data_IF_469490526008
#
_entry.id   IF_469490526008
#
_cell.length_a   1.000
_cell.length_b   1.000
_cell.length_c   1.000
_cell.angle_alpha   90.00
_cell.angle_beta   90.00
_cell.angle_gamma   90.00
#
_symmetry.space_group_name_H-M   'P 1'
#
loop_
_entity.id
_entity.type
_entity.pdbx_description
1 polymer ?
#
# COMPACT_ATOMS: atom_id res chain seq x y z
N UNK A 1 12.00 18.65 21.68
CA UNK A 1 10.82 18.24 22.59
C UNK A 1 9.99 16.77 22.24
N UNK A 2 10.54 15.52 22.39
CA UNK A 2 9.46 14.64 22.11
C UNK A 2 8.24 14.85 22.57
N UNK A 3 7.26 15.12 21.79
CA UNK A 3 5.36 15.06 22.12
C UNK A 3 5.65 13.49 22.79
N UNK A 4 4.61 13.60 23.68
CA UNK A 4 4.56 12.31 23.92
C UNK A 4 3.19 11.41 23.08
N UNK A 5 4.20 10.41 22.51
CA UNK A 5 3.50 9.94 21.53
C UNK A 5 2.33 9.52 22.34
N UNK A 6 1.38 9.80 22.21
CA UNK A 6 -0.09 8.93 22.37
C UNK A 6 -0.51 7.87 21.62
N UNK A 7 -0.83 6.61 21.42
CA UNK A 7 -1.87 5.81 20.63
C UNK A 7 -2.27 7.02 20.04
N UNK A 8 -1.65 7.23 18.39
CA UNK A 8 -2.77 7.63 17.35
C UNK A 8 -4.01 6.75 17.17
N UNK A 9 -5.01 7.46 16.91
CA UNK A 9 -5.89 6.75 16.38
C UNK A 9 -5.28 6.04 15.05
N UNK A 10 -5.38 4.38 14.78
CA UNK A 10 -5.14 4.32 13.58
C UNK A 10 -6.02 4.99 12.40
N UNK A 11 -5.39 5.23 11.42
CA UNK A 11 -6.05 5.38 10.00
C UNK A 11 -6.72 4.00 9.45
N UNK A 12 -7.59 3.89 8.71
CA UNK A 12 -8.34 2.87 8.81
C UNK A 12 -7.51 2.30 7.62
N UNK A 13 -6.71 0.93 7.85
CA UNK A 13 -5.81 0.14 6.67
C UNK A 13 -7.63 -0.50 6.30
N UNK A 14 -7.47 -0.16 4.86
CA UNK A 14 -8.19 -1.59 4.03
C UNK A 14 -8.20 -2.91 4.57
N UNK A 15 -9.36 -3.51 4.80
CA UNK A 15 -9.40 -4.83 5.45
C UNK A 15 -9.03 -5.96 4.23
N UNK A 16 -8.87 -5.79 2.84
CA UNK A 16 -9.04 -6.44 1.76
C UNK A 16 -7.56 -6.39 0.99
N UNK A 17 -6.78 -7.61 0.72
CA UNK A 17 -5.74 -7.47 0.14
C UNK A 17 -5.93 -7.93 -1.72
N UNK A 18 -7.34 -7.88 -1.87
CA UNK A 18 -7.89 -7.80 -3.39
C UNK A 18 -9.24 -7.11 -3.48
N UNK A 19 -9.37 -6.02 -4.27
CA UNK A 19 -11.04 -6.08 -4.37
C UNK A 19 -11.55 -5.97 -5.90
N UNK A 20 -12.15 -6.78 -6.11
CA UNK A 20 -13.64 -6.67 -6.95
C UNK A 20 -14.56 -5.85 -6.85
N UNK A 21 -14.60 -4.98 -7.95
CA UNK A 21 -15.55 -3.72 -8.32
C UNK A 21 -15.55 -2.56 -7.53
N UNK A 22 -14.53 -2.29 -6.80
CA UNK A 22 -14.07 -1.16 -5.62
C UNK A 22 -14.68 0.25 -6.67
N UNK A 23 -13.64 -0.10 -7.53
CA UNK A 23 -13.05 0.92 -8.79
C UNK A 23 -14.86 1.90 -9.71
N UNK A 24 -15.49 0.79 -9.37
CA UNK A 24 -16.82 0.87 -10.27
C UNK A 24 -18.39 1.21 -9.34
N UNK A 25 -17.65 1.75 -7.74
CA UNK A 25 -19.20 2.01 -6.82
C UNK A 25 -18.67 3.20 -6.58
N UNK A 26 -20.15 3.49 -6.14
CA UNK A 26 -20.27 5.23 -5.88
C UNK A 26 -19.90 5.37 -4.26
N UNK A 27 -18.99 6.63 -4.65
CA UNK A 27 -18.48 7.08 -3.62
C UNK A 27 -18.81 7.47 -2.03
N UNK A 28 -20.78 7.91 -2.34
CA UNK A 28 -21.54 8.43 -0.94
C UNK A 28 -22.96 7.01 -0.74
N UNK A 29 -22.74 6.88 -1.86
CA UNK A 29 -23.95 5.16 -1.16
C UNK A 29 -23.74 3.76 -1.32
N UNK A 30 -22.19 4.07 -2.35
CA UNK A 30 -21.58 2.02 -1.98
C UNK A 30 -22.60 1.39 -3.32
N UNK A 31 -23.42 1.67 -4.16
CA UNK A 31 -23.80 0.99 -5.49
C UNK A 31 -22.83 1.07 -6.37
N UNK A 32 -22.40 -0.28 -6.84
CA UNK A 32 -21.85 -0.94 -7.81
C UNK A 32 -22.75 -0.27 -9.09
N UNK A 33 -21.66 -0.11 -10.24
CA UNK A 33 -22.04 -0.01 -11.59
C UNK A 33 -21.12 -1.52 -12.71
N UNK A 34 -21.90 -1.09 -13.80
CA UNK A 34 -20.70 -2.08 -14.50
C UNK A 34 -19.73 -0.92 -14.98
N UNK A 35 -19.60 0.32 -15.08
CA UNK A 35 -18.63 1.17 -15.79
C UNK A 35 -18.22 2.56 -14.66
N UNK A 36 -16.98 2.79 -14.84
CA UNK A 36 -17.11 3.97 -14.16
C UNK A 36 -17.99 5.05 -14.62
N UNK A 37 -17.96 5.15 -15.86
CA UNK A 37 -19.24 6.44 -16.49
C UNK A 37 -20.32 5.84 -15.66
N UNK A 38 -21.13 5.18 -15.75
CA UNK A 38 -22.52 4.88 -15.05
C UNK A 38 -22.38 5.01 -13.82
N UNK A 39 -21.06 4.88 -12.70
CA UNK A 39 -20.93 5.53 -11.49
C UNK A 39 -21.29 6.86 -11.34
N UNK A 40 -20.18 7.65 -11.88
CA UNK A 40 -19.80 8.93 -11.69
C UNK A 40 -21.22 9.69 -12.50
N UNK A 41 -22.31 9.13 -13.32
CA UNK A 41 -23.24 10.12 -13.78
C UNK A 41 -24.25 9.77 -12.65
N UNK A 42 -24.27 8.37 -11.81
CA UNK A 42 -24.91 8.21 -10.70
C UNK A 42 -24.75 9.14 -9.65
N UNK A 43 -23.06 9.27 -9.45
CA UNK A 43 -22.69 10.53 -8.41
C UNK A 43 -23.76 12.07 -8.70
N UNK A 44 -23.27 12.34 -10.11
CA UNK A 44 -23.73 13.57 -10.41
C UNK A 44 -25.62 13.36 -10.17
N UNK A 45 -26.27 12.87 -10.68
CA UNK A 45 -27.97 13.07 -10.69
C UNK A 45 -28.01 12.34 -8.95
N UNK A 46 -27.70 11.57 -8.42
CA UNK A 46 -28.83 11.14 -6.98
C UNK A 46 -27.79 11.75 -5.92
N UNK A 47 -26.46 12.20 -6.17
CA UNK A 47 -25.82 13.08 -5.15
C UNK A 47 -25.26 14.14 -5.39
N UNK A 48 -25.67 15.03 -6.65
CA UNK A 48 -25.27 16.28 -7.15
C UNK A 48 -23.64 16.46 -6.86
N UNK A 49 -23.08 15.56 -6.96
CA UNK A 49 -21.77 15.53 -6.83
C UNK A 49 -20.76 16.17 -8.26
N UNK A 50 -20.66 17.10 -8.46
CA UNK A 50 -20.48 17.87 -9.36
C UNK A 50 -19.27 17.99 -9.14
N UNK A 51 -18.16 18.54 -10.21
CA UNK A 51 -16.75 18.75 -10.52
C UNK A 51 -16.54 19.93 -9.25
N UNK A 52 -17.12 20.38 -8.82
CA UNK A 52 -16.82 21.79 -7.87
C UNK A 52 -16.67 21.37 -6.45
N UNK A 53 -18.29 20.48 -6.26
CA UNK A 53 -18.09 19.58 -5.12
C UNK A 53 -17.08 18.38 -4.69
N UNK A 54 -16.73 18.12 -5.87
CA UNK A 54 -15.58 16.93 -5.78
C UNK A 54 -14.40 17.60 -5.52
N UNK A 55 -14.04 18.89 -6.14
CA UNK A 55 -12.56 19.62 -6.10
C UNK A 55 -12.74 19.89 -4.29
N UNK A 56 -14.01 20.44 -3.75
CA UNK A 56 -13.79 20.88 -2.89
C UNK A 56 -13.92 19.55 -1.52
N UNK A 57 -14.25 18.35 -1.64
CA UNK A 57 -14.02 17.26 -1.16
C UNK A 57 -12.78 16.29 -1.08
N UNK A 58 -12.41 16.57 -2.47
CA UNK A 58 -10.64 15.90 -2.73
C UNK A 58 -9.27 16.58 -1.67
N UNK A 59 -9.48 17.68 -2.19
CA UNK A 59 -8.16 18.71 -1.53
C UNK A 59 -8.22 19.06 -0.34
N UNK A 60 -7.19 18.55 0.58
CA UNK A 60 -6.96 19.45 1.84
C UNK A 60 -5.23 19.36 1.61
N UNK A 61 -4.47 20.40 1.20
CA UNK A 61 -3.34 20.69 1.77
C UNK A 61 -3.21 20.98 3.20
N UNK A 62 -2.11 19.86 4.10
CA UNK A 62 -1.75 20.21 5.31
C UNK A 62 -1.20 21.19 5.60
N UNK A 63 -0.67 21.57 6.92
CA UNK A 63 0.50 22.72 6.70
C UNK A 63 1.91 22.03 7.02
N UNK A 64 2.10 20.43 7.02
CA UNK A 64 2.96 19.90 7.24
C UNK A 64 3.51 19.33 5.52
N UNK A 65 2.31 19.83 4.48
CA UNK A 65 2.77 19.58 3.16
C UNK A 65 3.63 20.07 2.82
N UNK A 66 4.84 19.11 2.43
CA UNK A 66 6.04 19.60 1.60
C UNK A 66 5.77 20.61 0.28
N UNK A 67 4.74 20.58 -0.33
CA UNK A 67 4.73 21.64 -1.45
C UNK A 67 5.28 22.82 -1.44
N UNK A 68 4.52 23.37 0.01
CA UNK A 68 4.84 24.60 0.20
C UNK A 68 6.31 25.28 0.04
N UNK A 69 7.14 24.08 0.15
CA UNK A 69 8.45 24.53 0.10
C UNK A 69 9.09 25.08 -0.74
N UNK A 70 10.08 25.75 -1.44
CA UNK A 70 10.64 26.65 -2.67
C UNK A 70 11.90 26.14 -2.91
N UNK A 71 12.37 25.23 -2.43
CA UNK A 71 13.72 25.03 -2.76
C UNK A 71 14.36 23.76 -2.58
N UNK A 72 14.99 23.25 -3.53
CA UNK A 72 15.71 21.46 -3.10
C UNK A 72 16.34 21.09 -1.45
N UNK A 73 16.72 22.14 -1.14
CA UNK A 73 17.76 22.39 -0.25
C UNK A 73 16.59 22.31 1.10
N UNK A 74 15.72 23.18 1.35
CA UNK A 74 14.92 22.73 1.99
C UNK A 74 13.74 21.47 2.02
N UNK A 75 13.46 20.84 0.94
CA UNK A 75 12.86 19.26 0.96
C UNK A 75 13.55 18.72 1.14
N UNK A 76 15.37 18.99 0.96
CA UNK A 76 16.35 18.03 1.93
C UNK A 76 16.25 17.81 3.09
N UNK A 77 16.29 18.86 3.51
CA UNK A 77 16.68 19.05 4.98
C UNK A 77 14.90 18.34 5.46
N UNK A 78 14.17 19.12 5.60
CA UNK A 78 12.45 18.05 5.39
C UNK A 78 12.60 17.14 5.16
N UNK A 79 12.88 16.55 3.93
CA UNK A 79 13.50 14.50 3.95
C UNK A 79 14.35 14.27 4.95
N UNK A 80 15.47 14.18 6.04
CA UNK A 80 16.33 14.18 6.85
C UNK A 80 15.42 14.05 8.18
N UNK A 81 14.94 15.34 8.46
CA UNK A 81 14.04 15.55 9.49
C UNK A 81 13.12 15.22 10.06
N UNK A 82 11.85 14.68 8.79
CA UNK A 82 10.82 14.35 8.94
C UNK A 82 10.30 13.16 8.52
N UNK A 83 11.39 12.81 7.28
CA UNK A 83 10.58 11.51 6.30
C UNK A 83 11.22 10.71 6.31
N UNK A 84 12.32 10.46 6.75
CA UNK A 84 13.34 9.54 6.14
C UNK A 84 13.32 8.87 8.13
N UNK A 85 13.40 7.69 8.12
CA UNK A 85 13.80 6.94 9.53
C UNK A 85 15.06 7.33 10.16
N UNK A 86 15.00 7.57 11.12
CA UNK A 86 15.89 7.63 12.36
C UNK A 86 17.00 6.22 12.23
N UNK A 87 18.65 6.93 11.83
CA UNK A 87 19.21 6.04 11.80
C UNK A 87 20.81 5.55 12.68
N UNK A 88 20.87 5.02 12.80
CA UNK A 88 22.33 4.41 13.89
C UNK A 88 21.78 3.73 15.42
N UNK A 89 21.76 4.07 16.55
CA UNK A 89 21.99 3.19 17.32
C UNK A 89 20.01 3.24 17.32
N UNK A 90 19.54 4.08 17.72
CA UNK A 90 17.69 3.69 17.70
C UNK A 90 17.32 2.78 16.75
N UNK A 91 18.01 3.01 14.95
CA UNK A 91 17.26 1.79 14.17
C UNK A 91 17.86 0.64 14.83
N UNK A 92 19.09 0.29 15.19
CA UNK A 92 19.47 -0.91 15.35
C UNK A 92 18.75 -1.38 16.73
N UNK A 93 18.42 -0.60 17.44
CA UNK A 93 17.55 -1.00 18.78
C UNK A 93 16.45 -1.18 18.56
N UNK A 94 15.28 -0.32 17.46
CA UNK A 94 13.66 -0.76 17.13
C UNK A 94 14.36 -2.33 16.27
N UNK A 95 15.49 -2.72 15.83
CA UNK A 95 14.94 -3.66 14.79
C UNK A 95 15.30 -5.27 16.17
N UNK A 96 16.09 -4.93 16.89
CA UNK A 96 16.33 -6.11 18.10
C UNK A 96 14.90 -6.25 18.80
N UNK A 97 14.41 -4.91 19.30
CA UNK A 97 12.97 -5.15 19.75
C UNK A 97 11.90 -5.84 18.59
N UNK A 98 11.80 -5.19 17.26
CA UNK A 98 10.89 -5.79 16.81
C UNK A 98 11.37 -7.01 16.43
N UNK A 99 12.36 -8.20 16.05
CA UNK A 99 12.55 -9.36 16.24
C UNK A 99 11.71 -10.18 17.29
N UNK A 100 12.23 -9.22 18.84
CA UNK A 100 11.81 -10.10 19.85
C UNK A 100 9.99 -10.04 20.20
N UNK A 101 9.27 -9.44 19.23
CA UNK A 101 7.83 -8.65 19.23
C UNK A 101 7.76 -9.99 18.21
N UNK A 102 8.00 -10.41 17.25
CA UNK A 102 7.93 -11.19 16.26
C UNK A 102 8.31 -12.79 16.65
N UNK A 103 9.64 -12.84 17.11
CA UNK A 103 9.67 -14.06 17.92
C UNK A 103 8.46 -14.49 19.07
N UNK A 104 7.74 -13.36 19.87
CA UNK A 104 6.73 -13.40 20.83
C UNK A 104 5.28 -13.67 19.91
N UNK A 105 5.17 -13.10 18.70
CA UNK A 105 4.06 -13.68 17.99
C UNK A 105 3.99 -14.98 17.62
N UNK A 106 5.29 -15.54 17.23
CA UNK A 106 5.12 -16.52 17.13
C UNK A 106 4.95 -18.29 17.78
N UNK A 107 5.70 -17.56 19.49
CA UNK A 107 5.57 -18.31 20.20
C UNK A 107 4.33 -18.38 20.85
N UNK A 108 3.19 -16.95 20.68
CA UNK A 108 2.03 -17.07 21.39
C UNK A 108 0.93 -17.90 20.06
N UNK A 109 1.46 -17.78 19.06
CA UNK A 109 0.57 -18.54 17.84
C UNK A 109 0.13 -20.06 18.52
N UNK A 110 -1.45 -20.02 18.42
CA UNK A 110 -1.72 -21.67 18.98
C UNK A 110 -1.58 -23.01 18.32
N UNK A 111 -0.90 -22.57 16.60
CA UNK A 111 -0.28 -23.41 15.74
C UNK A 111 0.75 -23.63 15.75
N UNK A 112 1.62 -24.21 15.08
CA UNK A 112 2.87 -24.73 15.19
C UNK A 112 3.15 -23.84 13.89
N UNK A 113 4.18 -22.62 13.65
CA UNK A 113 4.59 -22.25 12.60
C UNK A 113 5.53 -22.49 11.81
N UNK A 114 5.86 -22.92 10.92
CA UNK A 114 6.82 -23.67 10.13
C UNK A 114 7.75 -22.09 9.18
N UNK A 115 7.02 -21.11 8.52
CA UNK A 115 7.69 -20.09 8.05
C UNK A 115 6.77 -19.23 8.20
N UNK A 116 7.83 -17.78 8.33
CA UNK A 116 7.11 -16.19 8.98
C UNK A 116 7.64 -15.60 7.47
N UNK A 117 6.97 -14.72 7.06
CA UNK A 117 6.74 -13.66 6.01
C UNK A 117 6.85 -12.15 6.42
N UNK A 118 8.35 -11.22 6.19
CA UNK A 118 8.13 -10.06 7.01
C UNK A 118 8.24 -9.20 5.84
N UNK A 119 6.89 -8.10 5.89
CA UNK A 119 6.52 -7.19 4.94
C UNK A 119 6.16 -6.03 5.83
N UNK A 120 5.31 -5.01 5.08
CA UNK A 120 4.58 -3.93 5.56
C UNK A 120 6.05 -2.80 5.20
N UNK A 121 5.95 -1.48 5.36
CA UNK A 121 6.58 -0.80 4.58
C UNK A 121 8.16 -0.55 5.58
N UNK A 122 8.02 -1.55 6.74
CA UNK A 122 8.97 -1.14 7.58
C UNK A 122 10.36 -2.12 7.11
N UNK A 123 9.53 -3.58 6.58
CA UNK A 123 10.37 -4.29 5.84
C UNK A 123 10.62 -4.32 4.64
N UNK A 124 9.63 -3.26 3.81
CA UNK A 124 10.65 -2.72 2.29
C UNK A 124 11.29 -1.56 2.69
N UNK A 125 11.93 -1.63 3.39
CA UNK A 125 12.31 0.30 3.75
C UNK A 125 11.55 1.74 2.79
N UNK A 126 10.50 1.54 2.76
CA UNK A 126 9.66 2.90 2.41
C UNK A 126 8.79 3.54 3.75
N UNK A 127 8.92 3.10 5.13
CA UNK A 127 8.39 3.29 6.19
C UNK A 127 9.17 4.89 6.71
N UNK A 128 8.46 5.84 7.15
CA UNK A 128 8.17 7.59 7.35
C UNK A 128 8.66 7.37 8.91
N UNK A 129 9.30 8.47 9.40
CA UNK A 129 9.82 8.90 10.77
C UNK A 129 8.58 8.33 11.53
N UNK A 130 7.47 8.61 11.14
CA UNK A 130 5.80 9.10 11.72
C UNK A 130 5.05 8.06 11.66
N UNK A 131 5.55 7.15 10.91
CA UNK A 131 4.32 6.10 9.87
C UNK A 131 5.41 4.83 9.63
N UNK A 132 5.37 4.08 10.38
CA UNK A 132 5.70 2.30 10.10
C UNK A 132 4.91 1.36 10.14
N UNK A 133 4.86 0.53 9.07
CA UNK A 133 4.14 -0.62 9.05
C UNK A 133 4.43 -1.82 9.43
N UNK A 134 4.21 -2.81 9.86
CA UNK A 134 5.12 -4.44 10.07
C UNK A 134 3.30 -5.76 9.22
N UNK A 135 3.80 -5.85 8.31
CA UNK A 135 3.12 -7.43 8.14
C UNK A 135 3.54 -8.57 8.01
N UNK A 136 3.02 -9.48 8.72
CA UNK A 136 3.51 -10.50 9.16
C UNK A 136 2.61 -11.73 8.35
N UNK A 137 2.99 -13.05 8.08
CA UNK A 137 2.28 -14.03 7.42
C UNK A 137 3.38 -14.81 7.70
N UNK A 138 2.18 -15.63 8.76
CA UNK A 138 2.90 -17.18 9.35
C UNK A 138 1.60 -18.00 8.47
N UNK A 139 3.26 -19.24 8.07
CA UNK A 139 2.87 -20.39 7.63
C UNK A 139 2.75 -21.51 8.98
N UNK A 140 1.66 -22.12 8.32
CA UNK A 140 1.58 -23.38 9.04
C UNK A 140 1.31 -24.22 8.69
N UNK A 141 1.46 -25.86 8.95
CA UNK A 141 1.67 -27.52 8.81
C UNK A 141 0.33 -27.69 9.14
N UNK A 142 -0.57 -26.86 9.85
CA UNK A 142 -1.71 -27.42 10.86
C UNK A 142 -2.65 -26.63 9.52
N UNK A 143 -3.00 -25.74 8.67
CA UNK A 143 -3.77 -25.19 7.94
C UNK A 143 -3.09 -26.03 6.75
N UNK A 144 -4.20 -27.24 6.41
CA UNK A 144 -3.52 -28.07 5.43
C UNK A 144 -4.41 -27.10 3.93
N UNK A 145 -4.99 -26.50 3.71
CA UNK A 145 -5.55 -25.56 2.60
C UNK A 145 -6.00 -24.39 2.98
N UNK A 146 -6.28 -23.98 1.56
CA UNK A 146 -7.20 -22.73 1.56
C UNK A 146 -8.39 -22.61 2.38
N UNK A 147 -9.50 -23.99 1.98
CA UNK A 147 -10.49 -24.11 2.56
C UNK A 147 -10.65 -24.43 4.50
N UNK A 148 -9.51 -25.01 4.92
CA UNK A 148 -9.46 -24.90 5.72
C UNK A 148 -8.74 -24.10 6.60
N UNK A 149 -7.86 -22.95 6.24
CA UNK A 149 -7.52 -21.79 6.70
C UNK A 149 -8.83 -20.77 6.43
N UNK A 150 -9.67 -20.90 5.66
CA UNK A 150 -11.22 -20.23 5.40
C UNK A 150 -11.87 -20.30 7.16
N UNK A 151 -11.93 -21.63 7.58
CA UNK A 151 -12.99 -22.36 8.54
C UNK A 151 -11.76 -22.05 9.50
N UNK A 152 -10.71 -21.87 10.00
CA UNK A 152 -10.05 -22.17 11.06
C UNK A 152 -9.21 -20.74 11.13
N UNK A 153 -8.64 -19.85 10.73
CA UNK A 153 -7.98 -18.48 10.60
C UNK A 153 -9.08 -17.76 11.90
N UNK A 154 -10.07 -17.55 11.93
CA UNK A 154 -11.07 -16.46 12.79
C UNK A 154 -10.83 -17.06 13.92
N UNK A 155 -10.63 -18.38 14.50
CA UNK A 155 -10.31 -18.81 16.11
C UNK A 155 -8.80 -18.63 16.24
N UNK A 156 -8.45 -19.05 15.43
CA UNK A 156 -6.84 -18.70 15.78
C UNK A 156 -5.87 -17.36 15.99
N UNK A 157 -6.54 -16.51 15.89
CA UNK A 157 -6.54 -15.41 15.22
C UNK A 157 -6.86 -14.56 16.71
N UNK A 158 -8.09 -15.02 17.11
CA UNK A 158 -8.96 -14.93 18.63
C UNK A 158 -7.82 -14.80 20.08
N UNK A 159 -7.31 -16.75 19.51
CA UNK A 159 -6.44 -17.27 20.22
C UNK A 159 -5.19 -16.92 20.12
N UNK A 160 -4.69 -16.16 18.95
CA UNK A 160 -2.84 -15.40 19.47
C UNK A 160 -3.52 -14.22 20.17
N UNK A 161 -4.42 -13.42 19.57
CA UNK A 161 -4.97 -12.16 20.58
C UNK A 161 -5.06 -12.31 21.73
N UNK A 162 -5.60 -13.48 22.43
CA UNK A 162 -5.72 -13.66 23.84
C UNK A 162 -4.52 -13.90 24.25
N UNK A 163 -3.54 -14.75 24.22
CA UNK A 163 -2.00 -15.38 23.93
C UNK A 163 -1.31 -13.87 23.73
N UNK A 164 -1.33 -12.87 23.15
CA UNK A 164 -0.49 -11.69 23.45
C UNK A 164 -0.74 -10.63 24.71
N UNK A 165 -2.12 -11.05 24.91
CA UNK A 165 -2.63 -9.88 25.66
C UNK A 165 -2.36 -10.39 27.23
N UNK A 166 -1.95 -11.76 27.16
CA UNK A 166 -1.27 -12.71 28.36
C UNK A 166 0.15 -12.54 28.74
N UNK A 167 0.91 -11.87 27.76
CA UNK A 167 2.59 -12.35 27.10
C UNK A 167 3.17 -11.21 27.47
N UNK A 168 4.37 -11.19 28.02
CA UNK A 168 5.35 -9.66 28.33
C UNK A 168 5.06 -8.72 28.00
N UNK A 169 4.82 -8.46 26.76
CA UNK A 169 4.62 -7.52 25.78
C UNK A 169 3.22 -6.40 26.11
N UNK A 170 2.35 -7.20 26.67
CA UNK A 170 0.90 -6.67 26.75
C UNK A 170 0.69 -5.17 27.05
N UNK A 171 1.67 -4.71 27.77
CA UNK A 171 1.74 -3.30 28.20
C UNK A 171 2.45 -2.10 26.88
N UNK A 172 2.68 -3.10 25.99
CA UNK A 172 3.30 -2.38 24.73
C UNK A 172 2.55 -3.01 23.49
N UNK A 173 1.54 -3.14 23.44
CA UNK A 173 0.66 -3.54 22.45
C UNK A 173 -0.91 -3.05 22.85
N UNK A 174 -1.45 -2.29 21.84
CA UNK A 174 -2.46 -1.76 21.86
C UNK A 174 -3.28 -2.45 20.64
N UNK A 175 -4.29 -3.63 20.91
CA UNK A 175 -5.08 -4.00 19.68
C UNK A 175 -5.96 -2.90 19.28
N UNK A 176 -5.72 -3.53 17.57
CA UNK A 176 -6.61 -2.31 16.58
C UNK A 176 -8.19 -3.11 16.20
N UNK A 177 -8.94 -2.66 15.57
CA UNK A 177 -9.95 -2.81 15.09
C UNK A 177 -9.63 -4.77 14.37
N UNK A 178 -10.70 -5.48 14.65
CA UNK A 178 -10.52 -6.63 14.07
C UNK A 178 -10.55 -6.43 12.50
N UNK A 179 -9.74 -7.18 11.71
CA UNK A 179 -10.17 -7.66 10.26
C UNK A 179 -10.74 -9.04 10.41
N UNK A 180 -11.35 -9.82 9.81
CA UNK A 180 -11.78 -11.40 9.14
C UNK A 180 -10.40 -11.88 9.37
N UNK A 181 -9.44 -11.66 8.57
CA UNK A 181 -7.92 -12.40 8.19
C UNK A 181 -6.66 -12.06 8.81
N UNK A 182 -6.66 -10.82 9.22
CA UNK A 182 -5.85 -10.70 10.58
C UNK A 182 -5.87 -9.59 11.35
N UNK A 183 -5.05 -10.48 12.24
CA UNK A 183 -4.91 -9.52 13.90
C UNK A 183 -3.73 -8.25 14.13
N UNK A 184 -4.23 -6.78 14.03
CA UNK A 184 -4.09 -5.93 14.01
C UNK A 184 -3.55 -5.23 15.19
N UNK A 185 -2.52 -4.52 15.54
CA UNK A 185 -2.18 -3.66 17.00
C UNK A 185 -0.73 -2.83 16.24
N UNK A 186 -1.03 -2.22 17.52
CA UNK A 186 0.66 -1.21 17.39
C UNK A 186 1.01 -1.25 18.34
N UNK A 187 2.30 -1.40 18.02
CA UNK A 187 3.65 -1.85 18.86
C UNK A 187 4.57 -0.60 19.44
N UNK A 188 4.55 -0.24 20.80
CA UNK A 188 5.24 0.63 21.54
C UNK A 188 7.01 0.00 21.66
N UNK A 189 7.57 0.37 20.78
CA UNK A 189 9.35 0.26 20.54
C UNK A 189 9.83 1.00 21.33
N UNK A 190 11.32 0.64 21.24
CA UNK A 190 12.31 1.50 22.17
C UNK A 190 11.82 2.93 22.72
N UNK A 191 11.69 2.49 24.33
CA UNK A 191 11.15 3.25 25.14
C UNK A 191 10.73 4.10 24.76
N UNK A 192 9.50 3.66 24.29
CA UNK A 192 8.17 4.45 23.58
C UNK A 192 8.26 5.33 22.51
N UNK A 193 9.44 5.42 22.18
CA UNK A 193 10.33 6.54 20.92
C UNK A 193 9.47 6.18 19.39
N UNK A 194 9.39 5.00 18.94
CA UNK A 194 8.50 4.75 18.00
C UNK A 194 7.19 3.77 18.26
N UNK A 195 6.29 3.73 17.49
CA UNK A 195 4.97 3.04 17.02
C UNK A 195 5.07 2.17 16.06
N UNK A 196 4.71 1.25 16.26
CA UNK A 196 4.82 0.05 14.72
C UNK A 196 3.23 -0.32 14.22
N UNK A 197 2.61 -0.15 13.18
CA UNK A 197 1.13 -0.84 13.27
C UNK A 197 1.65 -1.96 12.64
N UNK A 198 1.40 -3.61 13.84
CA UNK A 198 1.65 -4.91 13.05
C UNK A 198 0.36 -5.28 12.34
N UNK A 199 0.28 -6.27 11.21
CA UNK A 199 -1.16 -6.84 10.81
C UNK A 199 -0.49 -8.11 10.35
N UNK A 200 -0.59 -9.14 11.71
CA UNK A 200 -0.57 -10.58 11.45
C UNK A 200 -1.25 -11.61 10.60
N UNK A 201 -0.73 -11.87 9.98
CA UNK A 201 -1.86 -13.33 9.29
C UNK A 201 -1.55 -14.44 8.93
N UNK A 202 -2.40 -15.30 8.52
CA UNK A 202 -2.09 -16.82 8.71
C UNK A 202 -2.47 -17.18 7.35
N UNK A 203 -1.92 -18.54 6.72
CA UNK A 203 -1.82 -18.91 5.75
C UNK A 203 -1.24 -20.41 5.48
N UNK A 204 -2.01 -21.50 4.89
CA UNK A 204 -1.04 -22.65 4.33
C UNK A 204 -0.35 -22.22 3.42
N UNK A 205 1.11 -23.09 3.25
CA UNK A 205 2.11 -22.92 2.54
C UNK A 205 2.05 -23.15 1.25
N UNK A 206 1.24 -22.25 0.16
CA UNK A 206 0.92 -22.57 -0.89
C UNK A 206 2.37 -22.93 -1.81
N UNK A 207 3.19 -22.24 -1.62
CA UNK A 207 4.26 -22.07 -2.39
C UNK A 207 5.77 -22.57 -2.02
N UNK A 208 5.74 -22.93 -0.50
CA UNK A 208 6.81 -23.38 0.03
C UNK A 208 8.24 -21.94 0.47
N UNK A 209 9.34 -22.07 0.81
CA UNK A 209 10.44 -21.44 0.18
C UNK A 209 10.91 -20.84 -0.51
N UNK A 210 10.81 -21.95 -1.61
CA UNK A 210 11.52 -21.58 -3.07
C UNK A 210 10.41 -22.28 -3.94
N UNK A 211 9.49 -21.44 -4.63
CA UNK A 211 8.54 -22.53 -5.77
C UNK A 211 9.52 -22.53 -6.70
N UNK A 212 9.29 -23.62 -7.03
CA UNK A 212 9.27 -24.08 -9.12
C UNK A 212 8.34 -23.06 -9.61
N UNK A 213 8.68 -22.99 -10.94
CA UNK A 213 7.53 -21.82 -11.85
C UNK A 213 6.44 -22.32 -12.57
N UNK A 214 6.59 -24.03 -12.19
CA UNK A 214 5.48 -25.04 -12.33
C UNK A 214 4.09 -24.70 -11.21
N UNK A 215 4.39 -24.48 -10.27
CA UNK A 215 3.83 -24.28 -9.25
C UNK A 215 3.19 -23.24 -8.56
N UNK A 216 4.02 -22.20 -8.72
CA UNK A 216 3.88 -20.92 -9.17
C UNK A 216 2.52 -20.71 -10.24
N UNK A 217 2.67 -21.33 -11.67
CA UNK A 217 1.54 -21.04 -12.51
C UNK A 217 0.71 -21.65 -12.33
N UNK A 218 0.60 -23.00 -11.17
CA UNK A 218 -0.92 -23.82 -10.69
C UNK A 218 -1.40 -22.75 -9.49
N UNK A 219 -0.78 -22.02 -8.80
CA UNK A 219 -1.29 -21.03 -8.26
C UNK A 219 -1.74 -20.14 -8.95
N UNK A 220 -1.52 -19.77 -10.26
CA UNK A 220 -2.22 -18.12 -10.35
C UNK A 220 -3.56 -19.20 -11.31
N UNK A 221 -3.20 -20.38 -11.67
CA UNK A 221 -4.24 -20.44 -12.32
C UNK A 221 -5.40 -20.57 -11.40
N UNK A 222 -5.73 -21.28 -10.57
CA UNK A 222 -6.37 -21.94 -9.48
C UNK A 222 -6.99 -20.16 -8.81
N UNK A 223 -5.97 -19.23 -8.47
CA UNK A 223 -6.39 -18.14 -8.37
C UNK A 223 -7.10 -17.64 -9.09
N UNK A 224 -7.08 -17.35 -10.62
CA UNK A 224 -7.90 -16.71 -11.63
C UNK A 224 -8.92 -17.99 -11.80
N UNK A 225 -9.27 -18.47 -11.53
CA UNK A 225 -10.45 -19.34 -11.45
C UNK A 225 -11.29 -19.27 -10.47
N UNK A 226 -10.69 -19.20 -9.14
CA UNK A 226 -11.22 -18.92 -7.91
C UNK A 226 -13.06 -17.98 -7.94
N UNK A 227 -13.61 -18.43 -7.61
CA UNK A 227 -14.75 -17.13 -7.30
C UNK A 227 -14.95 -17.25 -5.93
N UNK A 228 -14.47 -17.62 -4.83
CA UNK A 228 -14.36 -17.07 -3.42
C UNK A 228 -13.25 -16.12 -2.99
N UNK A 229 -14.24 -15.53 -2.17
CA UNK A 229 -13.55 -13.90 -2.18
C UNK A 229 -12.67 -14.00 -1.14
N UNK A 230 -13.04 -15.12 -0.15
CA UNK A 230 -11.55 -15.60 0.90
C UNK A 230 -10.61 -16.11 0.62
N UNK A 231 -11.17 -16.94 -0.12
CA UNK A 231 -9.61 -17.98 -0.26
C UNK A 231 -8.91 -16.77 -1.85
N UNK A 232 -9.53 -15.84 -2.69
CA UNK A 232 -8.96 -15.54 -3.47
C UNK A 232 -7.96 -14.17 -2.33
N UNK A 233 -7.98 -13.61 -1.28
CA UNK A 233 -7.29 -13.17 -0.32
C UNK A 233 -6.10 -13.53 0.25
N UNK A 234 -6.51 -15.00 0.74
CA UNK A 234 -5.65 -15.57 1.03
C UNK A 234 -4.34 -16.58 0.10
N UNK A 235 -4.73 -16.50 -1.15
CA UNK A 235 -3.90 -16.34 -2.41
C UNK A 235 -2.73 -15.59 -2.42
N UNK A 236 -4.04 -14.19 -2.81
CA UNK A 236 -2.87 -12.89 -2.33
C UNK A 236 -1.92 -12.74 -1.30
N UNK A 237 -2.05 -13.03 0.33
CA UNK A 237 -1.57 -13.41 1.33
C UNK A 237 -0.18 -14.05 1.07
N UNK A 238 -0.14 -15.34 0.33
CA UNK A 238 0.57 -16.21 -0.09
C UNK A 238 1.64 -15.73 -1.21
N UNK A 239 1.60 -14.79 -1.68
CA UNK A 239 1.75 -14.00 -2.87
C UNK A 239 2.82 -12.67 -2.23
N UNK A 240 2.11 -12.52 -1.11
CA UNK A 240 2.60 -11.07 0.08
C UNK A 240 4.39 -10.80 -0.49
N UNK A 241 5.14 -12.30 -0.29
CA UNK A 241 6.69 -12.37 -0.30
C UNK A 241 7.18 -11.33 -1.48
N UNK A 242 6.40 -11.73 -2.69
CA UNK A 242 6.94 -11.07 -3.85
C UNK A 242 6.30 -9.57 -4.02
N UNK A 243 6.04 -9.38 -3.40
CA UNK A 243 5.55 -8.06 -3.70
C UNK A 243 6.41 -7.26 -2.76
N UNK A 244 6.61 -8.02 -1.29
CA UNK A 244 7.52 -6.84 -0.59
C UNK A 244 9.24 -6.92 -1.07
N UNK A 245 9.55 -8.27 -1.93
CA UNK A 245 10.46 -8.09 -3.00
C UNK A 245 10.85 -7.19 -3.75
N UNK A 246 9.71 -7.17 -4.84
CA UNK A 246 9.72 -6.24 -5.70
C UNK A 246 9.51 -4.65 -5.28
N UNK A 247 9.31 -4.27 -4.02
CA UNK A 247 9.24 -2.88 -3.82
C UNK A 247 10.95 -2.91 -3.13
N UNK A 248 11.51 -4.13 -2.29
CA UNK A 248 12.43 -3.96 -1.79
C UNK A 248 13.68 -3.81 -1.95
N UNK A 249 13.57 -4.59 -3.60
CA UNK A 249 14.95 -4.36 -4.52
C UNK A 249 14.97 -2.84 -4.95
N UNK A 250 14.42 -1.86 -4.96
CA UNK A 250 14.75 -0.51 -5.11
C UNK A 250 15.88 0.06 -4.60
N UNK A 251 16.49 0.68 -4.99
CA UNK A 251 17.65 1.72 -4.16
C UNK A 251 17.34 2.69 -3.08
N UNK A 252 18.17 2.96 -2.38
CA UNK A 252 17.51 3.99 -1.31
C UNK A 252 16.94 5.11 -1.90
N UNK A 253 17.49 6.15 -3.03
CA UNK A 253 16.85 6.79 -3.37
C UNK A 253 15.77 6.64 -3.94
N UNK A 254 15.75 5.72 -4.68
CA UNK A 254 13.84 5.38 -4.89
C UNK A 254 13.06 5.36 -3.54
N UNK A 255 13.45 4.75 -2.62
CA UNK A 255 12.85 4.26 -1.34
C UNK A 255 12.71 5.93 -0.61
N UNK A 256 13.28 6.86 -1.13
CA UNK A 256 13.11 8.22 -0.39
C UNK A 256 11.97 8.85 -1.40
N UNK A 257 12.09 8.40 -2.42
CA UNK A 257 11.03 9.08 -3.79
C UNK A 257 9.65 8.68 -2.90
N UNK A 258 9.53 7.13 -3.07
CA UNK A 258 8.25 6.44 -2.79
C UNK A 258 7.93 7.55 -1.18
N UNK A 259 9.10 7.42 0.02
CA UNK A 259 8.67 8.12 1.09
C UNK A 259 7.60 9.56 1.00
N UNK A 260 8.46 10.16 -0.17
CA UNK A 260 8.18 11.58 -0.61
C UNK A 260 6.15 11.19 -1.31
N UNK A 261 6.18 11.02 -2.03
CA UNK A 261 5.18 10.57 -2.65
C UNK A 261 4.22 10.00 -1.72
N UNK A 262 4.07 9.09 -0.79
CA UNK A 262 3.69 8.30 0.61
C UNK A 262 2.89 9.70 1.45
N UNK A 263 4.12 10.87 1.76
CA UNK A 263 4.15 12.29 2.54
C UNK A 263 3.07 12.74 1.58
N UNK A 264 3.33 13.05 0.43
CA UNK A 264 2.27 13.92 -0.25
C UNK A 264 0.37 13.56 -0.39
N UNK A 265 0.33 12.07 -0.38
CA UNK A 265 -0.51 11.38 -0.55
C UNK A 265 -1.43 11.70 0.30
N UNK A 266 -0.62 11.14 1.93
CA UNK A 266 -1.52 11.29 3.12
C UNK A 266 -1.56 13.02 3.45
N UNK A 267 -0.79 13.99 3.12
CA UNK A 267 -1.28 15.08 3.30
C UNK A 267 -1.73 16.40 2.56
N UNK A 268 -2.27 15.38 1.00
CA UNK A 268 -2.96 16.42 0.02
C UNK A 268 -4.37 16.27 -0.27
N UNK A 269 -4.60 15.45 0.40
CA UNK A 269 -6.63 14.89 0.46
C UNK A 269 -7.11 14.68 1.61
N UNK A 270 -8.21 15.78 0.95
CA UNK A 270 -9.39 15.47 2.59
C UNK A 270 -9.71 14.34 3.01
N UNK A 271 -9.82 14.09 4.46
CA UNK A 271 -10.25 12.71 5.07
C UNK A 271 -12.08 12.57 4.73
N UNK A 272 -12.22 11.04 4.84
CA UNK A 272 -13.53 10.80 4.28
C UNK A 272 -14.49 11.40 5.41
N UNK A 273 -15.56 12.09 4.89
CA UNK A 273 -16.59 12.45 5.97
C UNK A 273 -17.83 11.56 5.47
N UNK A 274 -18.88 11.68 6.58
CA UNK A 274 -20.02 10.54 6.23
C UNK A 274 -20.66 10.97 4.88
N UNK A 275 -20.64 12.04 4.10
CA UNK A 275 -21.53 12.03 2.89
C UNK A 275 -20.71 11.39 1.64
N UNK A 276 -19.44 11.09 1.82
CA UNK A 276 -18.12 9.78 0.99
C UNK A 276 -17.60 8.70 1.70
N UNK A 277 -18.37 8.43 2.58
CA UNK A 277 -17.87 7.11 3.52
C UNK A 277 -17.76 6.15 2.95
N UNK A 278 -18.06 5.78 1.06
CA UNK A 278 -17.39 4.60 0.28
C UNK A 278 -16.25 5.40 -0.24
N UNK A 279 -15.80 6.32 -0.19
CA UNK A 279 -15.06 6.90 -0.92
C UNK A 279 -13.19 5.77 -0.72
N UNK A 280 -12.43 5.75 -1.60
CA UNK A 280 -11.54 4.79 -1.33
C UNK A 280 -10.51 5.15 -2.35
N UNK A 281 -9.62 6.22 -1.86
CA UNK A 281 -8.26 6.41 -2.67
C UNK A 281 -7.50 5.44 -3.16
N UNK A 282 -6.09 5.22 -3.63
CA UNK A 282 -5.45 4.12 -4.08
C UNK A 282 -4.51 3.75 -2.38
N UNK A 283 -3.85 2.80 -2.67
CA UNK A 283 -3.45 2.09 -1.39
C UNK A 283 -2.04 2.46 -1.65
N UNK A 284 -1.47 2.73 -0.73
CA UNK A 284 0.04 2.94 -0.68
C UNK A 284 0.91 2.46 -1.42
N UNK A 285 0.49 0.40 -1.76
CA UNK A 285 1.06 -0.11 -2.13
C UNK A 285 1.33 0.46 -4.15
N UNK A 286 -0.11 0.93 -4.50
CA UNK A 286 -0.22 1.12 -5.95
C UNK A 286 0.47 2.37 -6.52
N UNK A 287 0.61 3.03 -4.92
CA UNK A 287 1.73 4.40 -5.38
C UNK A 287 2.75 4.03 -4.94
N UNK A 288 3.31 2.82 -4.54
CA UNK A 288 5.19 2.46 -4.72
C UNK A 288 5.27 2.02 -5.85
N UNK A 289 4.21 1.14 -6.69
CA UNK A 289 4.37 0.81 -7.85
C UNK A 289 4.26 2.12 -9.14
N UNK A 290 3.76 2.44 -8.94
CA UNK A 290 3.78 4.17 -9.80
C UNK A 290 5.18 4.41 -9.40
N UNK A 291 5.29 5.02 -8.66
CA UNK A 291 6.75 5.69 -8.41
C UNK A 291 7.76 4.97 -9.19
N UNK A 292 8.00 3.56 -8.86
CA UNK A 292 8.53 2.63 -9.56
C UNK A 292 9.08 2.92 -11.08
N UNK A 293 7.45 2.34 -11.25
CA UNK A 293 7.35 2.18 -12.78
C UNK A 293 7.94 3.78 -13.52
N UNK A 294 7.64 4.91 -12.70
CA UNK A 294 8.19 6.26 -13.41
C UNK A 294 9.28 6.65 -13.28
N UNK A 295 10.25 5.92 -12.26
CA UNK A 295 11.61 5.86 -12.33
C UNK A 295 12.35 5.07 -13.32
N UNK A 296 11.49 3.67 -13.29
CA UNK A 296 12.12 2.76 -14.34
C UNK A 296 11.90 3.41 -15.63
N UNK A 297 11.03 4.35 -16.40
CA UNK A 297 11.32 5.40 -17.67
C UNK A 297 12.01 5.93 -17.39
N UNK A 298 12.70 6.57 -16.36
CA UNK A 298 13.83 7.92 -16.39
C UNK A 298 14.86 7.22 -16.56
N UNK A 299 15.51 5.58 -16.94
CA UNK A 299 16.38 4.84 -17.08
C UNK A 299 17.02 4.58 -16.08
N UNK A 300 15.95 4.22 -14.90
CA UNK A 300 16.77 3.33 -13.38
C UNK A 300 18.14 4.69 -12.89
N UNK A 301 17.56 6.15 -12.74
CA UNK A 301 19.30 6.13 -12.40
C UNK A 301 19.42 6.39 -11.35
N UNK A 302 20.61 6.55 -10.56
CA UNK A 302 21.05 6.32 -9.35
C UNK A 302 20.81 7.48 -8.27
N UNK A 303 21.45 8.45 -9.05
CA UNK A 303 20.86 10.03 -8.51
C UNK A 303 20.25 10.77 -9.12
N UNK A 304 19.44 11.34 -8.32
CA UNK A 304 18.37 12.01 -8.82
C UNK A 304 17.80 13.22 -8.17
N UNK A 305 17.06 13.69 -8.96
CA UNK A 305 16.61 15.17 -8.20
C UNK A 305 15.05 14.91 -7.24
N UNK A 306 15.07 14.61 -6.32
CA UNK A 306 13.48 14.60 -5.69
C UNK A 306 12.59 15.36 -6.39
N UNK A 307 12.73 16.86 -6.37
CA UNK A 307 11.70 17.56 -7.00
C UNK A 307 10.56 17.07 -8.30
N UNK A 308 12.54 16.51 -9.63
CA UNK A 308 11.90 16.15 -10.78
C UNK A 308 11.44 15.05 -10.58
N UNK A 309 11.79 13.70 -9.46
CA UNK A 309 10.85 12.43 -9.37
C UNK A 309 9.71 12.66 -8.89
N UNK A 310 9.29 13.80 -7.69
CA UNK A 310 7.73 14.06 -7.24
C UNK A 310 7.29 14.39 -8.24
N UNK A 311 7.58 15.42 -9.06
CA UNK A 311 6.78 16.23 -10.27
C UNK A 311 6.33 15.37 -11.11
N UNK A 312 7.66 14.39 -11.85
CA UNK A 312 7.41 13.54 -12.62
C UNK A 312 6.15 12.01 -12.23
N UNK A 313 5.96 11.60 -11.17
CA UNK A 313 5.04 10.44 -10.68
C UNK A 313 3.30 11.98 -10.41
N UNK A 314 3.82 13.19 -10.27
CA UNK A 314 2.29 13.89 -9.96
C UNK A 314 1.88 14.00 -11.51
N UNK A 315 2.52 14.38 -12.59
CA UNK A 315 2.45 14.51 -14.01
C UNK A 315 1.54 12.74 -14.67
N UNK A 316 2.42 11.96 -14.15
CA UNK A 316 1.84 10.51 -14.49
C UNK A 316 0.19 10.28 -13.81
N UNK A 317 -0.26 10.72 -12.64
CA UNK A 317 -1.51 10.99 -12.07
C UNK A 317 -2.33 11.80 -13.03
N UNK A 318 -2.09 13.02 -13.17
CA UNK A 318 -2.68 14.04 -14.07
C UNK A 318 -3.13 13.12 -15.35
N UNK A 319 -2.13 12.31 -15.63
CA UNK A 319 -2.56 11.24 -16.69
C UNK A 319 -3.15 10.06 -16.70
N UNK A 320 -3.86 10.11 -15.74
CA UNK A 320 -4.12 8.61 -15.27
C UNK A 320 -5.14 7.90 -16.30
N UNK A 321 -5.48 8.27 -17.20
CA UNK A 321 -6.48 7.55 -18.04
C UNK A 321 -5.41 6.96 -19.05
N UNK A 322 -4.13 7.65 -19.10
CA UNK A 322 -2.72 6.61 -19.86
C UNK A 322 -1.89 6.10 -19.26
N UNK A 323 -2.16 5.66 -18.26
CA UNK A 323 -1.62 4.60 -17.22
C UNK A 323 -2.23 3.52 -17.56
N UNK A 324 -1.17 2.80 -17.84
CA UNK A 324 -1.33 1.18 -18.13
C UNK A 324 0.33 0.46 -18.28
N UNK A 325 0.54 -0.60 -16.85
CA UNK A 325 1.50 -0.70 -16.12
C UNK A 325 1.62 -2.31 -16.21
N UNK A 326 2.62 -2.91 -16.80
CA UNK A 326 2.71 -4.43 -16.51
C UNK A 326 4.22 -4.44 -16.00
N UNK A 327 4.69 -5.52 -15.20
CA UNK A 327 5.80 -6.00 -15.37
C UNK A 327 5.43 -8.10 -15.27
N UNK A 328 6.85 -8.23 -16.10
CA UNK A 328 6.86 -9.88 -16.11
C UNK A 328 7.97 -10.32 -15.51
N UNK A 329 8.20 -9.85 -14.34
CA UNK A 329 9.37 -10.75 -13.67
C UNK A 329 9.00 -12.17 -12.95
N UNK A 330 7.48 -12.11 -12.35
CA UNK A 330 7.30 -13.38 -11.54
C UNK A 330 6.29 -14.29 -12.65
N UNK A 331 6.10 -13.26 -13.84
CA UNK A 331 4.91 -14.17 -14.52
C UNK A 331 5.08 -13.93 -16.00
N UNK A 332 5.27 -14.63 -17.14
CA UNK A 332 5.30 -14.22 -18.53
C UNK A 332 4.38 -13.55 -19.03
N UNK A 333 4.76 -12.75 -19.91
CA UNK A 333 3.32 -12.12 -20.66
C UNK A 333 2.40 -12.76 -21.47
N UNK A 334 2.78 -13.63 -22.34
CA UNK A 334 1.92 -14.49 -23.19
C UNK A 334 1.62 -15.50 -22.23
N UNK A 335 1.47 -15.60 -20.95
CA UNK A 335 0.74 -16.26 -20.14
C UNK A 335 -0.86 -16.01 -20.12
N UNK A 336 -1.88 -17.08 -20.71
CA UNK A 336 -2.96 -16.97 -20.92
C UNK A 336 -3.67 -16.03 -19.92
N UNK A 337 -3.66 -15.69 -18.43
CA UNK A 337 -4.08 -15.33 -17.47
C UNK A 337 -3.73 -13.61 -17.70
N UNK A 338 -2.54 -13.71 -18.01
CA UNK A 338 -2.18 -12.12 -18.19
C UNK A 338 -3.06 -11.60 -19.28
N UNK A 339 -3.25 -12.32 -20.37
CA UNK A 339 -3.51 -11.85 -21.80
C UNK A 339 -5.09 -11.82 -21.37
N UNK A 340 -6.01 -12.54 -20.49
CA UNK A 340 -7.06 -12.45 -20.26
C UNK A 340 -7.18 -10.59 -19.16
N UNK A 341 -6.33 -11.00 -18.24
CA UNK A 341 -6.00 -9.61 -17.39
C UNK A 341 -6.29 -8.28 -18.65
N UNK A 342 -5.40 -8.38 -19.66
CA UNK A 342 -5.12 -6.77 -20.18
C UNK A 342 -6.37 -6.94 -21.57
N UNK A 343 -7.19 -7.76 -21.91
CA UNK A 343 -8.47 -7.49 -22.06
C UNK A 343 -9.52 -6.80 -21.48
N UNK A 344 -9.32 -6.41 -20.30
CA UNK A 344 -10.12 -5.28 -19.19
C UNK A 344 -9.32 -4.37 -19.22
N UNK A 345 -9.75 -3.69 -20.37
CA UNK A 345 -9.09 -2.25 -20.63
C UNK A 345 -9.49 -1.00 -19.51
N UNK A 346 -10.15 -1.04 -18.10
CA UNK A 346 -10.10 -0.59 -17.43
C UNK A 346 -9.04 0.48 -17.01
N UNK A 347 -9.00 1.90 -17.42
CA UNK A 347 -7.69 2.84 -16.69
C UNK A 347 -8.10 3.35 -15.57
N UNK A 348 -7.11 4.20 -15.15
CA UNK A 348 -5.57 3.60 -14.78
C UNK A 348 -6.00 2.07 -14.95
N UNK A 349 -4.21 1.41 -15.50
CA UNK A 349 -4.22 -0.02 -14.86
C UNK A 349 -2.67 -0.40 -14.75
N UNK A 350 -2.74 -1.12 -13.50
CA UNK A 350 -1.29 -1.44 -12.78
C UNK A 350 -1.31 -2.66 -12.31
N UNK A 351 -0.82 -4.14 -13.31
CA UNK A 351 -1.15 -5.19 -13.03
C UNK A 351 -0.20 -5.49 -11.73
N UNK A 352 -0.20 -6.17 -10.52
CA UNK A 352 0.13 -6.27 -9.31
C UNK A 352 1.79 -7.12 -10.02
N UNK A 353 2.84 -6.77 -9.89
CA UNK A 353 3.97 -7.38 -10.55
C UNK A 353 3.97 -9.26 -9.47
N UNK A 354 3.10 -9.46 -8.19
CA UNK A 354 2.92 -10.88 -7.83
C UNK A 354 1.92 -11.46 -8.02
N UNK A 355 0.54 -10.27 -8.73
CA UNK A 355 -0.24 -11.12 -8.63
C UNK A 355 -0.99 -10.76 -10.47
N UNK A 356 -0.77 -12.09 -11.52
CA UNK A 356 -1.18 -11.55 -13.00
C UNK A 356 -2.42 -11.58 -12.79
N UNK A 357 -3.65 -11.74 -11.94
CA UNK A 357 -4.97 -11.54 -11.83
C UNK A 357 -5.47 -10.09 -11.55
N UNK A 358 -4.82 -9.30 -10.59
CA UNK A 358 -4.90 -8.02 -10.04
C UNK A 358 -4.62 -7.01 -10.62
N UNK A 359 -5.33 -6.30 -11.18
CA UNK A 359 -5.28 -4.25 -11.10
C UNK A 359 -5.22 -3.96 -9.96
N UNK A 360 -4.09 -3.55 -9.02
CA UNK A 360 -3.89 -2.80 -8.24
C UNK A 360 -5.09 -1.26 -8.22
N UNK A 361 -5.14 -1.14 -9.63
CA UNK A 361 -6.08 0.50 -9.55
C UNK A 361 -7.62 0.25 -9.26
N UNK A 362 -8.11 -0.84 -9.03
CA UNK A 362 -9.35 -1.24 -8.84
C UNK A 362 -9.95 -1.30 -7.79
N UNK A 363 -8.96 -1.61 -6.90
CA UNK A 363 -9.52 -0.84 -5.39
C UNK A 363 -9.88 0.51 -5.14
N UNK A 364 -9.43 1.49 -5.88
CA UNK A 364 -9.94 2.58 -5.71
C UNK A 364 -10.88 3.74 -6.81
N UNK A 365 -12.05 4.22 -6.22
CA UNK A 365 -12.96 4.67 -6.96
C UNK A 365 -12.80 6.27 -7.00
N UNK A 366 -11.47 7.07 -6.89
CA UNK A 366 -11.28 8.51 -6.60
C UNK A 366 -9.97 8.43 -7.69
N UNK A 367 -9.81 7.75 -8.51
CA UNK A 367 -8.71 8.56 -9.44
C UNK A 367 -9.22 9.75 -10.19
N UNK A 368 -10.47 9.72 -10.25
CA UNK A 368 -10.48 11.54 -10.75
C UNK A 368 -9.88 12.59 -9.64
N UNK A 369 -10.36 12.24 -8.34
CA UNK A 369 -9.58 12.98 -7.48
C UNK A 369 -8.18 12.91 -7.41
N UNK A 370 -7.82 12.22 -7.39
CA UNK A 370 -5.88 11.82 -7.49
C UNK A 370 -5.55 12.72 -8.74
N UNK A 371 -6.75 12.45 -9.88
CA UNK A 371 -6.21 13.90 -11.18
C UNK A 371 -5.89 15.08 -10.41
N UNK A 372 -7.15 15.43 -9.61
CA UNK A 372 -7.41 16.49 -9.19
C UNK A 372 -6.48 17.21 -8.62
N UNK A 373 -6.01 16.57 -7.38
CA UNK A 373 -5.42 16.87 -6.61
C UNK A 373 -3.91 16.87 -7.02
N UNK A 374 -3.45 16.11 -7.70
CA UNK A 374 -2.13 15.99 -8.59
C UNK A 374 -2.06 17.30 -9.28
N UNK A 375 -3.16 18.00 -10.08
CA UNK A 375 -2.89 19.04 -10.73
C UNK A 375 -2.77 19.89 -9.85
N UNK A 376 -3.43 19.99 -8.74
CA UNK A 376 -3.45 20.95 -7.57
C UNK A 376 -2.08 21.31 -7.39
N UNK A 377 -1.52 19.81 -6.93
CA UNK A 377 0.13 19.87 -6.42
C UNK A 377 0.95 20.80 -6.99
N UNK A 378 0.82 20.28 -8.61
CA UNK A 378 2.05 21.08 -9.52
C UNK A 378 1.69 22.28 -9.49
N UNK A 379 0.90 23.01 -9.34
CA UNK A 379 1.01 24.72 -8.88
C UNK A 379 1.22 24.60 -7.47
N UNK A 380 1.60 24.55 -6.51
CA UNK A 380 2.00 24.83 -5.28
C UNK A 380 3.60 25.11 -5.56
N UNK A 381 3.94 25.77 -4.52
CA UNK A 381 5.84 26.80 -4.94
C UNK A 381 7.04 25.55 -5.19
N UNK A 382 6.95 24.54 -4.75
CA UNK A 382 7.49 23.44 -4.82
C UNK A 382 7.93 23.07 -6.38
N UNK A 383 6.77 23.31 -6.73
CA UNK A 383 6.53 22.40 -7.89
C UNK A 383 6.19 23.85 -9.49
N UNK A 384 5.62 24.36 -8.92
CA UNK A 384 5.30 25.55 -10.15
C UNK A 384 6.40 26.02 -10.79
N UNK A 385 5.60 26.06 -12.55
CA UNK A 385 7.34 27.15 -12.78
C UNK A 385 8.59 25.51 -13.43
N UNK A 386 8.57 24.53 -12.47
CA UNK A 386 9.73 23.69 -12.58
C UNK A 386 9.97 22.93 -14.10
N UNK A 387 10.57 23.26 -14.90
CA UNK A 387 11.19 22.90 -16.00
C UNK A 387 11.44 21.21 -15.74
N UNK A 388 11.56 20.25 -16.72
CA UNK A 388 11.90 19.23 -16.92
C UNK A 388 13.41 19.08 -17.06
N UNK A 389 14.19 18.18 -16.16
CA UNK A 389 15.43 18.02 -16.71
C UNK A 389 15.87 16.92 -16.68
N UNK A 390 16.87 16.53 -17.62
CA UNK A 390 17.45 14.82 -17.25
C UNK A 390 17.51 14.25 -16.05
N UNK A 391 16.69 13.00 -16.16
CA UNK A 391 16.50 12.20 -16.66
C UNK A 391 15.07 12.36 -17.04
N UNK A 392 14.42 13.23 -16.74
CA UNK A 392 13.00 13.05 -16.49
C UNK A 392 12.60 13.78 -17.93
N UNK A 393 13.08 14.05 -19.06
CA UNK A 393 12.50 14.91 -20.74
C UNK A 393 11.35 14.46 -21.03
N UNK A 394 11.23 12.86 -20.86
CA UNK A 394 9.66 12.29 -21.32
C UNK A 394 8.76 13.21 -20.70
N UNK A 395 8.37 13.48 -19.34
CA UNK A 395 7.76 14.14 -18.64
C UNK A 395 6.48 15.32 -19.67
N UNK A 396 7.64 16.09 -20.38
CA UNK A 396 7.64 17.21 -21.22
C UNK A 396 6.21 17.21 -22.18
N UNK A 397 5.88 15.94 -22.40
CA UNK A 397 4.78 15.41 -23.22
C UNK A 397 3.44 14.69 -22.55
N UNK A 398 4.00 15.11 -20.92
CA UNK A 398 2.62 14.58 -20.22
C UNK A 398 1.69 16.45 -19.63
#
# INVERSE_FOLDING_TARGET
>A
MCKNLYWDKPLQREDKFVALEKAVSCRMCGRVFGTIHSREQHERQAHHFTASQRARMSTAFSPDSVLDLTSSVLLQNFMETYLQPEMGFVRMACAGEIGECIDLIQKCCPISVTRIIKGGSYFKGTDTRDWSDIDIVMFSSALMSLDDCKEKIASVLRDLEYNLKLSLMTNRILMEKKSSLSLRFQFKCFKDLHIHHFDVMLCCDLLGPTPAQDVKRNLYRQLFNCGDDVKIQLYSIALLQYQVDFVKASTVGVKDLIRLVKHWFRTSFAKPTEANRFRRLPSSYTMELITIHVWQLAGKPIFFSFIQGLRAVLKCLVNCTDIFIIWDDQYDKNFHIVKKALQKQSRPFVLDPANPTFNVCENSNAWDEVTHVARQSLLKPLLRGIQAKVPWLFTNNW
#
